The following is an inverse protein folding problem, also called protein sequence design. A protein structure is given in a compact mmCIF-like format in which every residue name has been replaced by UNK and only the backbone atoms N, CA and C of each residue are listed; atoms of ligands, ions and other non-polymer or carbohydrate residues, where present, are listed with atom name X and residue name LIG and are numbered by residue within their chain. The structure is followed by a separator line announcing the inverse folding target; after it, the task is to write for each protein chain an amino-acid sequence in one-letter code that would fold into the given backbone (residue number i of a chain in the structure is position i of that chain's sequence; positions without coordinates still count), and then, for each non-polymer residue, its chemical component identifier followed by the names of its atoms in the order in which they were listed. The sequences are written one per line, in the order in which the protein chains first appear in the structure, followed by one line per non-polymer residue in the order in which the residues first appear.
data_IF_926663381462
#
_entry.id   IF_926663381462
#
_cell.length_a   1.000
_cell.length_b   1.000
_cell.length_c   1.000
_cell.angle_alpha   90.00
_cell.angle_beta   90.00
_cell.angle_gamma   90.00
#
_symmetry.space_group_name_H-M   'P 1'
#
loop_
_entity.id
_entity.type
_entity.pdbx_description
1 polymer ?
#
# COMPACT_ATOMS: atom_id res chain seq x y z
N UNK A 1 -25.56 -1.62 -1.82
CA UNK A 1 -25.51 -0.73 -2.35
C UNK A 1 -23.99 0.13 -2.51
N UNK A 2 -23.07 -0.86 -2.31
CA UNK A 2 -21.60 -0.39 -2.25
C UNK A 2 -21.41 -0.16 -3.92
N UNK A 3 -21.74 0.26 -5.10
CA UNK A 3 -21.96 0.35 -6.30
C UNK A 3 -20.80 1.36 -6.75
N UNK A 4 -19.52 0.57 -6.92
CA UNK A 4 -18.67 0.81 -8.25
C UNK A 4 -18.40 1.82 -9.32
N UNK A 5 -18.43 3.34 -8.36
CA UNK A 5 -18.14 4.66 -8.44
C UNK A 5 -17.51 5.65 -7.31
N UNK A 6 -16.97 4.60 -6.50
CA UNK A 6 -15.61 5.53 -5.64
C UNK A 6 -14.13 6.02 -6.42
N UNK A 7 -14.15 7.04 -6.38
CA UNK A 7 -13.03 7.71 -6.95
C UNK A 7 -12.06 6.98 -5.53
N UNK A 8 -11.08 6.20 -6.12
CA UNK A 8 -9.91 5.91 -5.70
C UNK A 8 -8.51 6.43 -5.75
N UNK A 9 -7.99 6.92 -4.88
CA UNK A 9 -6.84 7.94 -5.13
C UNK A 9 -5.67 6.78 -5.12
N UNK A 10 -4.90 7.72 -5.82
CA UNK A 10 -3.07 6.33 -5.96
C UNK A 10 -2.28 7.31 -5.01
N UNK A 11 -1.41 6.84 -3.94
CA UNK A 11 -0.35 7.30 -3.57
C UNK A 11 0.91 6.97 -3.33
N UNK A 12 2.10 7.29 -3.97
CA UNK A 12 3.30 6.13 -4.30
C UNK A 12 4.29 6.98 -3.36
N UNK A 13 4.83 6.21 -2.32
CA UNK A 13 6.21 6.48 -1.35
C UNK A 13 7.10 5.79 -1.47
N UNK A 14 7.74 6.47 -1.67
CA UNK A 14 9.39 5.48 -1.26
C UNK A 14 9.38 5.08 -0.34
N UNK A 15 10.05 3.93 -0.15
CA UNK A 15 10.27 3.31 1.24
C UNK A 15 11.77 2.84 0.89
N UNK A 16 12.61 2.69 2.30
CA UNK A 16 14.03 2.59 2.41
C UNK A 16 13.32 0.66 2.13
N UNK A 17 14.57 -0.13 1.18
CA UNK A 17 14.34 -1.45 1.33
C UNK A 17 14.25 -2.21 2.45
N UNK A 18 15.36 -2.06 2.90
CA UNK A 18 15.35 -2.61 4.73
C UNK A 18 14.22 -2.36 5.36
N UNK A 19 13.53 -1.83 5.11
CA UNK A 19 12.18 -1.46 5.96
C UNK A 19 11.15 -2.04 5.91
N UNK A 20 11.04 -2.98 4.35
CA UNK A 20 10.11 -3.19 3.77
C UNK A 20 9.44 -4.84 4.99
N UNK A 21 10.19 -5.62 4.94
CA UNK A 21 9.82 -6.20 5.32
C UNK A 21 9.49 -6.31 6.88
N UNK A 22 9.45 -4.62 7.69
CA UNK A 22 8.95 -4.56 8.97
C UNK A 22 7.38 -4.16 8.36
N UNK A 23 7.23 -3.41 7.14
CA UNK A 23 6.63 -2.98 6.55
C UNK A 23 5.15 -3.93 6.39
N UNK A 24 5.46 -5.44 6.02
CA UNK A 24 4.50 -6.16 5.37
C UNK A 24 4.35 -6.75 6.88
N UNK A 25 5.45 -7.16 7.74
CA UNK A 25 4.65 -7.87 8.92
C UNK A 25 4.92 -9.16 8.74
N UNK A 26 5.04 -10.32 9.95
CA UNK A 26 5.34 -11.28 9.97
C UNK A 26 3.65 -12.08 8.47
N UNK A 27 3.84 -12.77 7.72
CA UNK A 27 3.02 -13.41 7.06
C UNK A 27 1.96 -11.92 6.37
N UNK A 28 2.76 -10.84 6.28
CA UNK A 28 1.79 -9.94 5.87
C UNK A 28 0.59 -9.32 6.76
N UNK A 29 0.81 -9.94 7.95
CA UNK A 29 -0.03 -9.53 9.29
C UNK A 29 -0.14 -7.68 9.22
N UNK A 30 0.86 -7.13 9.43
CA UNK A 30 1.17 -5.44 9.42
C UNK A 30 0.38 -4.73 8.20
N UNK A 31 1.02 -5.47 6.91
CA UNK A 31 -0.21 -4.92 5.71
C UNK A 31 -1.42 -5.14 5.87
N UNK A 32 -2.33 -6.12 6.23
CA UNK A 32 -3.36 -6.29 6.27
C UNK A 32 -4.32 -5.66 7.02
N UNK A 33 -3.30 -5.80 8.49
CA UNK A 33 -4.28 -4.28 9.61
C UNK A 33 -4.14 -3.08 8.85
N UNK A 34 -2.91 -2.60 8.49
CA UNK A 34 -3.26 -1.63 7.73
C UNK A 34 -4.60 -1.14 6.51
N UNK A 35 -4.76 -2.27 6.07
CA UNK A 35 -5.75 -1.84 4.67
C UNK A 35 -6.96 -2.35 5.42
N UNK A 36 -7.06 -3.22 6.37
CA UNK A 36 -8.47 -3.00 7.07
C UNK A 36 -8.89 -1.67 7.84
N UNK A 37 -7.64 -1.60 8.53
CA UNK A 37 -8.03 -0.07 9.86
C UNK A 37 -8.36 0.96 8.49
N UNK A 38 -7.49 1.49 7.53
CA UNK A 38 -7.70 2.65 6.62
C UNK A 38 -8.75 2.49 5.46
N UNK A 39 -9.26 1.06 4.99
CA UNK A 39 -10.31 1.18 3.81
C UNK A 39 -9.28 0.98 3.01
N UNK A 40 -8.07 1.35 2.44
CA UNK A 40 -6.91 1.76 1.67
C UNK A 40 -6.41 -0.16 0.98
N UNK A 41 -6.25 -0.17 0.11
CA UNK A 41 -4.84 -1.25 -0.58
C UNK A 41 -3.64 -0.88 -0.63
N UNK A 42 -3.12 -1.66 -0.37
CA UNK A 42 -1.77 -1.49 -0.18
C UNK A 42 -0.88 -3.03 -1.39
N UNK A 43 -0.14 -2.08 -2.35
CA UNK A 43 0.55 -2.96 -3.39
C UNK A 43 1.80 -2.58 -3.39
N UNK A 44 2.64 -3.65 -2.97
CA UNK A 44 4.18 -3.90 -2.57
C UNK A 44 4.86 -4.42 -3.95
N UNK A 45 6.15 -3.55 -4.35
CA UNK A 45 6.47 -4.33 -5.67
C UNK A 45 6.77 -5.71 -5.60
N UNK A 46 6.66 -6.96 -6.44
CA UNK A 46 7.43 -7.85 -6.40
C UNK A 46 9.11 -7.95 -6.38
N UNK A 47 8.90 -9.04 -5.13
CA UNK A 47 10.36 -9.44 -5.17
C UNK A 47 11.15 -9.78 -6.77
N UNK A 48 11.00 -9.90 -7.93
CA UNK A 48 11.68 -9.90 -8.65
C UNK A 48 11.75 -8.16 -9.22
N UNK A 49 11.24 -7.21 -8.78
CA UNK A 49 11.54 -5.93 -9.23
C UNK A 49 12.36 -5.30 -7.85
N UNK A 50 12.82 -5.92 -6.84
CA UNK A 50 14.09 -5.51 -6.37
C UNK A 50 15.17 -5.62 -6.97
N UNK A 51 15.19 -4.55 -7.77
CA UNK A 51 16.33 -3.47 -7.68
C UNK A 51 16.84 -3.26 -6.84
N UNK A 52 18.77 -3.41 -7.39
CA UNK A 52 19.53 -3.24 -6.15
C UNK A 52 19.40 -1.98 -5.56
N UNK A 53 18.44 -1.14 -5.53
CA UNK A 53 18.08 0.44 -5.24
C UNK A 53 17.77 0.36 -3.54
N UNK A 54 18.26 1.12 -3.46
CA UNK A 54 18.15 1.74 -1.82
C UNK A 54 16.71 1.97 -0.82
N UNK A 55 15.58 2.41 -1.93
CA UNK A 55 14.68 2.32 -2.27
C UNK A 55 13.55 1.53 -2.73
N UNK A 56 11.94 1.26 -2.45
CA UNK A 56 11.05 0.72 -3.22
C UNK A 56 9.66 1.59 -3.07
N UNK A 57 9.36 1.78 -4.57
CA UNK A 57 7.89 2.23 -4.53
C UNK A 57 6.74 1.30 -3.78
N UNK A 58 6.02 2.32 -3.08
CA UNK A 58 4.81 1.63 -2.64
C UNK A 58 3.66 2.34 -2.51
N UNK A 59 2.35 1.41 -3.35
CA UNK A 59 1.41 1.91 -3.91
C UNK A 59 0.32 2.30 -2.76
N UNK A 60 -0.39 3.16 -2.81
CA UNK A 60 -1.60 2.37 -1.17
C UNK A 60 -2.61 3.65 -2.48
N UNK A 61 -3.46 3.02 -2.82
CA UNK A 61 -4.97 2.91 -2.98
C UNK A 61 -6.37 3.28 -1.95
N UNK A 62 -6.67 4.38 -1.95
CA UNK A 62 -7.63 4.29 -0.60
C UNK A 62 -9.12 5.17 -1.19
N UNK A 63 -10.43 5.08 -0.62
CA UNK A 63 -11.27 5.86 -0.86
C UNK A 63 -10.77 7.73 -0.76
N UNK A 64 -10.73 8.30 -1.57
CA UNK A 64 -10.75 9.53 -1.40
C UNK A 64 -12.11 10.63 -0.85
N UNK A 65 -11.91 11.29 0.80
CA UNK A 65 -12.70 11.92 1.46
C UNK A 65 -13.14 12.65 0.49
N UNK A 66 -13.15 13.02 -0.82
CA UNK A 66 -13.89 14.24 -1.34
C UNK A 66 -14.95 14.63 -1.37
N UNK A 67 -16.01 13.96 -0.29
CA UNK A 67 -17.48 14.77 0.09
C UNK A 67 -17.55 15.26 1.27
N UNK A 68 -16.79 16.27 1.22
CA UNK A 68 -17.53 17.24 2.79
C UNK A 68 -17.91 18.11 2.26
#
# INVERSE_FOLDING_TARGET
YFGEDLVRLRAEINVPTLLIGRLVGKGGHNVRQLQQSTGAFIKLPDDSQQTSASEVPVKIFGPFPASQ
#
